data_IF_014257186681
#
_entry.id   IF_014257186681
#
_cell.length_a   1.000
_cell.length_b   1.000
_cell.length_c   1.000
_cell.angle_alpha   90.00
_cell.angle_beta   90.00
_cell.angle_gamma   90.00
#
_symmetry.space_group_name_H-M   'P 1'
#
loop_
_entity.id
_entity.type
_entity.pdbx_description
1 polymer ?
#
# COMPACT_ATOMS: atom_id res chain seq x y z
N UNK A 1 -11.83 21.77 -16.32
CA UNK A 1 -13.28 21.28 -15.82
C UNK A 1 -13.10 22.17 -14.44
N UNK A 2 -14.17 22.61 -13.62
CA UNK A 2 -14.64 23.17 -12.49
C UNK A 2 -13.92 22.93 -11.22
N UNK A 3 -12.66 22.36 -11.02
CA UNK A 3 -12.10 21.40 -9.82
C UNK A 3 -10.90 21.18 -9.97
N UNK A 4 -9.97 21.37 -10.61
CA UNK A 4 -8.30 21.35 -11.35
C UNK A 4 -8.30 19.85 -11.21
N UNK A 5 -9.02 19.21 -10.60
CA UNK A 5 -8.54 17.31 -10.39
C UNK A 5 -8.93 16.66 -12.17
N UNK A 6 -7.92 15.86 -12.33
CA UNK A 6 -7.97 15.19 -13.61
C UNK A 6 -8.40 14.07 -13.37
N UNK A 7 -9.63 13.75 -13.48
CA UNK A 7 -9.53 11.61 -13.16
C UNK A 7 -8.92 11.08 -13.99
N UNK A 8 -7.77 10.58 -13.35
CA UNK A 8 -6.91 9.44 -13.59
C UNK A 8 -8.06 8.45 -15.22
N UNK A 9 -7.34 8.49 -16.33
CA UNK A 9 -7.90 7.77 -17.29
C UNK A 9 -7.77 6.35 -17.10
N UNK A 10 -7.20 5.78 -16.19
CA UNK A 10 -7.49 4.30 -15.37
C UNK A 10 -9.01 4.29 -15.17
N UNK A 11 -9.68 5.09 -14.41
CA UNK A 11 -10.95 4.48 -14.60
C UNK A 11 -12.47 4.72 -15.26
N UNK A 12 -11.62 5.04 -16.50
CA UNK A 12 -13.12 5.28 -17.33
C UNK A 12 -12.92 4.37 -18.33
N UNK A 13 -13.99 3.90 -19.05
CA UNK A 13 -14.23 3.00 -20.33
C UNK A 13 -13.51 3.68 -21.47
N UNK A 14 -12.86 3.50 -21.53
CA UNK A 14 -12.60 3.88 -23.00
C UNK A 14 -13.56 3.32 -24.34
N UNK A 15 -14.37 3.71 -25.39
CA UNK A 15 -15.28 3.07 -26.30
C UNK A 15 -14.50 1.94 -26.96
N UNK A 16 -14.79 0.89 -26.71
CA UNK A 16 -14.69 -0.54 -27.17
C UNK A 16 -13.95 -1.82 -26.15
N UNK A 17 -13.62 -1.26 -25.29
CA UNK A 17 -13.16 -1.98 -23.94
C UNK A 17 -14.42 -2.58 -23.13
N UNK A 18 -13.84 -4.27 -23.12
CA UNK A 18 -14.47 -5.01 -21.68
C UNK A 18 -14.06 -4.60 -20.60
N UNK A 19 -14.92 -5.33 -19.51
CA UNK A 19 -15.13 -4.10 -18.38
C UNK A 19 -13.70 -5.39 -17.70
N UNK A 20 -13.43 -6.59 -18.28
CA UNK A 20 -12.54 -7.47 -17.58
C UNK A 20 -10.91 -7.09 -18.58
N UNK A 21 -11.17 -6.52 -19.56
CA UNK A 21 -10.15 -5.53 -19.87
C UNK A 21 -9.46 -4.86 -19.52
N UNK A 22 -10.33 -3.39 -18.42
CA UNK A 22 -10.08 -2.72 -17.77
C UNK A 22 -9.52 -2.66 -16.38
N UNK A 23 -10.35 -4.18 -15.75
CA UNK A 23 -9.70 -4.73 -14.58
C UNK A 23 -8.44 -5.20 -14.96
N UNK A 24 -8.07 -5.97 -15.68
CA UNK A 24 -6.61 -6.65 -16.06
C UNK A 24 -5.80 -5.79 -16.06
N UNK A 25 -5.92 -4.64 -17.18
CA UNK A 25 -4.96 -3.95 -17.26
C UNK A 25 -4.36 -2.74 -15.75
N UNK A 26 -6.05 -2.61 -15.28
CA UNK A 26 -5.62 -1.88 -13.59
C UNK A 26 -4.75 -2.86 -13.29
N UNK A 27 -5.30 -3.97 -13.11
CA UNK A 27 -4.35 -5.08 -11.98
C UNK A 27 -2.96 -5.24 -12.45
N UNK A 28 -2.61 -5.39 -13.62
CA UNK A 28 -1.29 -5.28 -13.98
C UNK A 28 -0.84 -4.15 -14.15
N UNK A 29 -0.58 -2.84 -14.33
CA UNK A 29 -0.43 -1.43 -13.49
C UNK A 29 -0.39 -1.34 -12.23
N UNK A 30 -1.02 -2.10 -11.58
CA UNK A 30 -1.27 -1.65 -10.10
C UNK A 30 -0.03 -2.61 -9.63
N UNK A 31 -0.34 -3.96 -9.81
CA UNK A 31 1.09 -4.67 -9.15
C UNK A 31 2.67 -4.75 -9.99
N UNK A 32 2.88 -4.08 -10.87
CA UNK A 32 3.73 -3.36 -11.31
C UNK A 32 3.84 -2.24 -10.52
N UNK A 33 3.18 -1.40 -10.35
CA UNK A 33 3.37 -0.18 -9.22
C UNK A 33 3.44 -0.65 -7.67
N UNK A 34 2.95 -1.70 -7.05
CA UNK A 34 3.12 -2.41 -5.65
C UNK A 34 4.74 -3.04 -5.91
N UNK A 35 5.18 -3.78 -6.60
CA UNK A 35 6.15 -4.37 -6.86
C UNK A 35 7.47 -3.30 -6.88
N UNK A 36 6.78 -2.33 -7.81
CA UNK A 36 8.49 -1.25 -7.35
C UNK A 36 8.23 -0.66 -6.23
N UNK A 37 7.35 -0.42 -5.57
CA UNK A 37 7.41 0.09 -4.42
C UNK A 37 7.63 -0.58 -3.19
N UNK A 38 7.14 -1.61 -2.75
CA UNK A 38 7.60 -2.41 -1.99
C UNK A 38 8.58 -3.26 -1.88
N UNK A 39 9.17 -4.06 -3.33
CA UNK A 39 10.04 -4.56 -3.63
C UNK A 39 11.31 -4.36 -2.61
N UNK A 40 11.38 -2.64 -2.57
CA UNK A 40 13.03 -2.40 -1.60
C UNK A 40 12.85 -2.70 -0.23
N UNK A 41 11.33 -2.67 0.32
CA UNK A 41 11.63 -3.01 1.72
C UNK A 41 11.34 -4.60 2.13
N UNK A 42 10.72 -5.31 0.89
CA UNK A 42 10.72 -6.60 1.02
C UNK A 42 12.21 -7.44 0.95
N UNK A 43 12.84 -6.74 0.10
CA UNK A 43 14.16 -7.29 -0.51
C UNK A 43 15.09 -7.83 0.41
N UNK A 44 15.40 -7.59 1.82
CA UNK A 44 15.92 -7.51 3.02
C UNK A 44 15.56 -8.17 4.05
N UNK A 45 14.08 -8.81 4.25
CA UNK A 45 13.24 -9.37 4.47
C UNK A 45 13.59 -11.33 3.54
N UNK A 46 13.13 -11.27 2.19
CA UNK A 46 13.25 -12.04 1.42
C UNK A 46 14.70 -12.63 1.59
N UNK A 47 16.03 -12.09 1.58
CA UNK A 47 17.01 -12.27 2.24
C UNK A 47 17.48 -13.42 3.15
N UNK A 48 17.22 -12.32 4.31
CA UNK A 48 17.06 -13.38 5.77
C UNK A 48 16.28 -14.52 5.70
N UNK A 49 15.61 -14.74 4.57
CA UNK A 49 14.55 -15.99 5.01
C UNK A 49 14.86 -17.12 3.72
N UNK A 50 15.80 -16.72 2.52
CA UNK A 50 16.80 -17.14 1.98
C UNK A 50 17.89 -18.08 2.80
N UNK A 51 18.04 -17.04 3.65
CA UNK A 51 19.48 -17.04 4.37
C UNK A 51 19.12 -18.65 5.34
N UNK A 52 17.93 -18.35 5.99
CA UNK A 52 17.56 -19.27 6.82
C UNK A 52 17.58 -20.30 6.32
N UNK A 53 16.42 -20.93 5.33
CA UNK A 53 16.13 -22.01 4.48
C UNK A 53 17.34 -22.40 4.11
N UNK A 54 19.19 -21.76 3.63
CA UNK A 54 19.84 -22.37 3.44
C UNK A 54 20.67 -22.84 4.52
N UNK A 55 20.52 -22.57 5.49
CA UNK A 55 21.35 -23.37 6.75
C UNK A 55 20.50 -24.21 6.96
N UNK A 56 19.07 -24.94 6.80
CA UNK A 56 19.14 -25.38 6.91
C UNK A 56 18.86 -27.04 6.11
N UNK A 57 19.40 -26.83 5.25
CA UNK A 57 19.96 -27.64 3.84
C UNK A 57 18.77 -28.28 2.71
N UNK A 58 18.27 -27.38 2.67
CA UNK A 58 17.21 -27.62 1.61
C UNK A 58 17.81 -27.22 0.36
N UNK A 59 17.53 -28.27 -0.91
CA UNK A 59 17.86 -28.29 -2.20
C UNK A 59 18.17 -27.12 -2.89
N UNK A 60 16.62 -26.42 -2.86
CA UNK A 60 15.82 -25.32 -3.12
C UNK A 60 15.78 -23.93 -2.84
N UNK A 61 16.12 -23.28 -2.15
CA UNK A 61 15.31 -22.55 -1.30
C UNK A 61 15.57 -21.02 -2.28
N UNK A 62 15.88 -20.98 -3.16
CA UNK A 62 15.23 -19.86 -4.34
C UNK A 62 13.86 -20.26 -4.31
N UNK A 63 13.78 -21.24 -4.55
CA UNK A 63 11.87 -21.78 -4.69
C UNK A 63 10.75 -21.40 -4.19
N UNK A 64 11.38 -21.38 -2.47
CA UNK A 64 10.57 -21.02 -1.71
C UNK A 64 10.65 -19.89 -1.21
N UNK A 65 11.62 -18.93 -1.24
CA UNK A 65 11.62 -17.57 -1.42
C UNK A 65 10.64 -16.82 -2.47
N UNK A 66 10.94 -17.43 -3.74
CA UNK A 66 9.85 -16.79 -5.01
C UNK A 66 8.13 -17.24 -4.29
N UNK A 67 8.03 -18.86 -3.65
CA UNK A 67 6.77 -18.64 -3.29
C UNK A 67 6.50 -17.69 -2.15
N UNK A 68 7.24 -17.18 -1.02
CA UNK A 68 6.98 -16.54 -0.14
C UNK A 68 6.69 -15.25 -0.89
N UNK A 69 7.35 -14.45 -1.98
CA UNK A 69 7.26 -13.29 -3.08
C UNK A 69 5.63 -13.45 -3.41
N UNK A 70 5.41 -14.55 -4.29
CA UNK A 70 4.10 -15.15 -4.71
C UNK A 70 3.00 -14.71 -3.55
N UNK A 71 2.97 -15.31 -2.45
CA UNK A 71 1.82 -15.45 -1.76
C UNK A 71 1.71 -13.67 -1.46
N UNK A 72 2.91 -13.08 -1.10
CA UNK A 72 3.00 -11.49 -1.29
C UNK A 72 2.04 -10.92 -1.82
N UNK A 73 2.28 -11.11 -3.17
CA UNK A 73 1.94 -10.36 -4.19
C UNK A 73 0.62 -10.97 -4.48
N UNK A 74 -0.17 -12.09 -4.37
CA UNK A 74 -1.69 -12.26 -4.26
C UNK A 74 -2.00 -11.60 -3.13
N UNK A 75 -2.04 -10.70 -2.28
CA UNK A 75 -2.62 -10.20 -1.20
C UNK A 75 -3.01 -8.89 -1.79
N UNK A 76 -1.49 -8.67 -2.55
CA UNK A 76 -2.00 -6.75 -3.07
C UNK A 76 -2.68 -6.75 -4.17
N UNK A 77 -2.80 -7.73 -4.76
CA UNK A 77 -3.98 -8.34 -6.05
C UNK A 77 -5.25 -7.97 -5.58
N UNK A 78 -5.42 -9.31 -4.32
CA UNK A 78 -7.19 -8.72 -3.70
C UNK A 78 -6.70 -7.36 -3.69
N UNK A 79 -6.17 -6.77 -2.61
CA UNK A 79 -6.20 -5.29 -2.59
C UNK A 79 -6.65 -4.53 -3.48
N UNK A 80 -5.87 -4.39 -4.54
CA UNK A 80 -6.15 -4.27 -5.95
C UNK A 80 -7.36 -4.19 -6.87
N UNK A 81 -7.73 -5.07 -6.80
CA UNK A 81 -9.07 -5.51 -6.57
C UNK A 81 -10.20 -4.61 -6.17
N UNK A 82 -10.14 -4.62 -4.80
CA UNK A 82 -11.27 -3.88 -3.88
C UNK A 82 -11.01 -2.40 -4.10
N UNK A 83 -9.61 -2.31 -4.54
CA UNK A 83 -9.63 -0.62 -4.67
C UNK A 83 -10.07 -0.45 -5.88
N UNK A 84 -10.05 -1.29 -6.90
CA UNK A 84 -10.40 -0.86 -8.60
C UNK A 84 -11.98 -1.01 -8.26
N UNK A 85 -12.97 -2.09 -7.78
CA UNK A 85 -14.23 -1.97 -7.22
C UNK A 85 -15.21 -0.32 -6.38
N UNK A 86 -13.95 -0.37 -5.73
CA UNK A 86 -14.57 0.86 -5.12
C UNK A 86 -14.51 2.29 -5.87
N UNK A 87 -12.93 2.28 -6.55
CA UNK A 87 -13.05 3.56 -7.84
C UNK A 87 -13.68 3.58 -8.80
N UNK A 88 -14.41 2.20 -9.08
CA UNK A 88 -15.73 2.18 -10.13
C UNK A 88 -16.71 2.50 -9.42
N UNK A 89 -16.89 2.58 -8.32
CA UNK A 89 -18.38 2.83 -7.86
C UNK A 89 -18.54 4.02 -7.15
N UNK A 90 -16.99 4.83 -6.67
CA UNK A 90 -17.10 6.28 -6.47
C UNK A 90 -17.22 7.11 -8.07
N UNK A 91 -16.69 6.66 -9.10
CA UNK A 91 -16.77 7.26 -10.34
C UNK A 91 -18.14 7.86 -10.90
N UNK A 92 -19.05 5.84 -10.28
CA UNK A 92 -20.60 5.70 -11.15
C UNK A 92 -21.18 6.98 -9.86
N UNK A 93 -20.73 7.08 -8.83
CA UNK A 93 -21.48 7.68 -7.77
C UNK A 93 -21.40 9.69 -8.07
N UNK A 94 -20.53 10.00 -8.03
CA UNK A 94 -19.96 11.12 -8.63
C UNK A 94 -20.66 11.43 -10.51
N UNK A 95 -20.60 10.85 -11.15
CA UNK A 95 -21.79 11.00 -12.39
C UNK A 95 -23.38 11.00 -12.14
N UNK A 96 -23.53 10.76 -11.34
CA UNK A 96 -24.84 10.31 -10.93
C UNK A 96 -25.44 12.07 -9.74
N UNK A 97 -24.52 12.64 -9.13
CA UNK A 97 -24.79 14.01 -8.88
C UNK A 97 -23.28 14.91 -8.59
N UNK A 98 -23.79 15.92 -9.01
CA UNK A 98 -22.78 16.61 -9.04
C UNK A 98 -22.61 17.60 -7.83
N UNK A 99 -23.33 17.81 -6.86
CA UNK A 99 -23.47 18.36 -5.84
C UNK A 99 -21.98 17.38 -4.99
N UNK A 100 -21.42 16.66 -4.93
CA UNK A 100 -20.40 15.20 -4.95
C UNK A 100 -19.59 16.20 -5.51
N UNK A 101 -19.43 16.08 -6.69
CA UNK A 101 -18.08 16.71 -6.81
C UNK A 101 -17.43 17.75 -6.17
N UNK A 102 -18.20 19.06 -5.66
CA UNK A 102 -17.85 20.07 -4.74
C UNK A 102 -17.58 19.23 -3.33
N UNK A 103 -17.37 18.26 -2.73
CA UNK A 103 -17.26 17.65 -1.59
C UNK A 103 -16.04 16.94 -1.95
N UNK A 104 -15.74 16.64 -2.75
CA UNK A 104 -14.64 15.43 -3.12
C UNK A 104 -13.29 16.30 -2.81
N UNK A 105 -13.11 17.61 -2.82
CA UNK A 105 -11.46 17.87 -1.97
C UNK A 105 -11.78 17.42 -0.29
N UNK A 106 -12.51 17.84 0.23
CA UNK A 106 -13.00 17.76 1.53
C UNK A 106 -12.82 16.53 1.93
N UNK A 107 -13.34 15.14 1.26
CA UNK A 107 -13.56 13.63 1.07
C UNK A 107 -12.22 13.68 1.33
N UNK A 108 -11.39 13.97 0.02
CA UNK A 108 -9.54 13.62 0.05
C UNK A 108 -9.19 14.28 1.17
N UNK A 109 -9.32 15.58 1.71
CA UNK A 109 -8.47 15.76 2.97
C UNK A 109 -8.94 15.45 4.20
N UNK A 110 -10.16 14.43 4.15
CA UNK A 110 -10.31 13.43 5.53
C UNK A 110 -10.38 12.07 5.49
N UNK A 111 -9.61 11.59 4.21
CA UNK A 111 -9.31 10.37 3.90
C UNK A 111 -7.84 10.39 4.25
N UNK A 112 -6.76 11.43 4.06
CA UNK A 112 -5.60 12.25 3.82
C UNK A 112 -5.82 12.24 5.84
N UNK A 113 -6.34 12.70 6.42
CA UNK A 113 -6.50 13.03 7.70
C UNK A 113 -6.75 11.73 8.47
N UNK A 114 -7.56 11.01 8.42
CA UNK A 114 -7.84 9.41 8.68
C UNK A 114 -6.28 8.54 8.98
N UNK A 115 -5.72 8.45 7.41
CA UNK A 115 -4.50 8.33 8.00
C UNK A 115 -3.30 8.40 8.10
N UNK A 116 -3.10 9.88 8.00
CA UNK A 116 -2.05 10.40 9.03
C UNK A 116 -2.89 10.26 10.33
N UNK A 117 -3.70 10.19 11.26
CA UNK A 117 -4.25 9.23 12.49
C UNK A 117 -3.35 7.82 12.46
N UNK A 118 -3.99 7.32 11.57
CA UNK A 118 -3.69 5.81 11.40
C UNK A 118 -2.00 5.27 12.01
N UNK A 119 -1.43 6.52 11.45
CA UNK A 119 0.02 6.41 11.55
C UNK A 119 0.45 6.53 13.15
N UNK A 120 0.18 7.11 14.16
CA UNK A 120 -0.61 6.88 15.42
C UNK A 120 -0.65 6.24 16.70
N UNK A 121 -1.65 5.18 15.58
CA UNK A 121 -1.81 3.56 16.28
C UNK A 121 -1.17 2.80 16.96
N UNK A 122 -1.45 2.29 17.86
CA UNK A 122 -0.96 1.01 18.69
C UNK A 122 -1.13 -0.18 17.75
N UNK A 123 -1.95 -0.30 16.84
CA UNK A 123 -2.24 -1.69 15.72
C UNK A 123 -1.10 -1.27 14.72
N UNK A 124 -0.67 -0.14 14.54
CA UNK A 124 0.18 0.55 13.03
C UNK A 124 1.76 -0.06 13.74
N UNK A 125 1.85 0.44 14.76
CA UNK A 125 3.28 -0.20 15.45
C UNK A 125 3.59 -1.58 15.90
N UNK A 126 2.32 -2.21 16.18
CA UNK A 126 2.75 -3.36 16.38
C UNK A 126 2.58 -4.82 14.98
N UNK A 127 1.92 -4.31 13.87
CA UNK A 127 1.96 -4.97 12.64
C UNK A 127 3.62 -4.52 12.04
N UNK A 128 3.67 -3.38 11.83
CA UNK A 128 5.57 -2.98 11.94
C UNK A 128 6.75 -4.09 12.75
N UNK A 129 6.01 -4.29 13.88
CA UNK A 129 7.13 -4.94 14.72
C UNK A 129 7.43 -6.45 14.36
N UNK A 130 6.04 -6.82 14.07
CA UNK A 130 5.80 -8.01 13.15
C UNK A 130 6.86 -8.07 11.87
N UNK A 131 6.22 -7.10 10.89
CA UNK A 131 6.82 -6.87 9.52
C UNK A 131 8.43 -7.28 9.58
N UNK A 132 9.19 -6.64 10.48
CA UNK A 132 10.52 -6.78 11.32
C UNK A 132 11.41 -7.70 11.98
N UNK A 133 10.28 -8.65 12.50
CA UNK A 133 10.78 -10.14 12.93
C UNK A 133 11.55 -10.85 12.11
N UNK A 134 12.57 -11.49 12.66
CA UNK A 134 13.58 -12.06 11.49
C UNK A 134 12.97 -13.76 11.51
N UNK A 135 12.63 -14.26 10.36
CA UNK A 135 12.31 -15.69 10.03
C UNK A 135 13.58 -16.67 10.78
N UNK A 136 13.40 -17.47 11.04
CA UNK A 136 14.03 -18.07 12.23
C UNK A 136 14.54 -17.88 13.95
N UNK A 137 14.42 -16.58 13.92
CA UNK A 137 15.07 -15.97 15.62
C UNK A 137 13.98 -16.78 16.91
N UNK A 138 12.72 -16.97 16.67
CA UNK A 138 11.60 -18.01 17.08
C UNK A 138 11.55 -19.24 17.04
N UNK A 139 11.18 -19.44 16.11
CA UNK A 139 11.37 -21.20 15.90
C UNK A 139 12.36 -21.84 14.29
N UNK A 140 12.68 -22.56 14.13
CA UNK A 140 13.41 -23.08 12.75
C UNK A 140 12.13 -23.22 11.66
N UNK A 141 12.50 -22.38 10.85
CA UNK A 141 12.15 -22.05 9.30
C UNK A 141 11.78 -23.40 8.76
N UNK A 142 10.47 -24.12 9.27
CA UNK A 142 10.20 -25.22 7.98
C UNK A 142 10.48 -25.41 6.62
N UNK A 143 10.73 -26.37 5.86
CA UNK A 143 11.49 -26.16 4.78
C UNK A 143 10.29 -26.95 3.71
N UNK A 144 9.16 -26.45 4.30
CA UNK A 144 8.08 -26.71 3.39
C UNK A 144 7.20 -25.92 2.69
N UNK A 145 6.43 -25.95 1.49
CA UNK A 145 5.84 -25.36 0.81
C UNK A 145 4.82 -24.42 0.84
N UNK A 146 4.22 -25.10 1.51
CA UNK A 146 2.86 -24.62 2.68
C UNK A 146 3.03 -23.82 3.61
N UNK A 147 3.84 -23.68 4.41
CA UNK A 147 4.48 -22.80 5.38
C UNK A 147 5.40 -21.79 4.52
N UNK A 148 6.24 -22.21 3.92
CA UNK A 148 6.45 -20.76 2.32
C UNK A 148 5.37 -19.71 2.21
N UNK A 149 3.89 -20.55 1.60
CA UNK A 149 3.23 -20.16 0.82
C UNK A 149 2.42 -19.24 1.89
N UNK A 150 1.82 -19.93 3.35
CA UNK A 150 1.44 -19.07 4.22
C UNK A 150 2.31 -18.00 5.20
N UNK A 151 3.67 -17.82 4.92
CA UNK A 151 4.64 -16.73 5.39
C UNK A 151 4.51 -15.91 4.56
N UNK A 152 4.59 -16.01 3.36
CA UNK A 152 4.68 -15.05 2.34
C UNK A 152 2.59 -14.29 2.43
N UNK A 153 1.65 -15.16 2.29
CA UNK A 153 0.41 -14.63 2.64
C UNK A 153 0.62 -13.55 4.10
N UNK A 154 0.76 -14.12 5.27
CA UNK A 154 1.05 -13.62 6.51
C UNK A 154 1.99 -12.06 6.65
N UNK A 155 3.11 -12.06 5.69
CA UNK A 155 3.68 -11.07 5.17
C UNK A 155 2.93 -10.34 4.74
N UNK A 156 2.67 -10.61 3.50
CA UNK A 156 1.58 -9.81 2.60
C UNK A 156 0.38 -8.83 3.41
N UNK A 157 -0.05 -10.02 4.38
CA UNK A 157 -1.33 -8.76 5.13
C UNK A 157 -1.00 -8.15 6.33
N UNK A 158 0.39 -8.67 7.34
CA UNK A 158 1.19 -7.41 7.56
C UNK A 158 1.35 -6.37 7.18
N UNK A 159 2.01 -6.32 5.35
CA UNK A 159 2.58 -5.18 5.13
C UNK A 159 1.60 -4.02 4.52
N UNK A 160 0.37 -4.54 4.09
CA UNK A 160 -0.92 -4.21 3.50
C UNK A 160 -1.64 -3.59 5.13
N UNK A 161 -1.34 -3.93 6.25
CA UNK A 161 -2.24 -3.15 7.34
C UNK A 161 -1.25 -1.99 7.67
N UNK A 162 0.18 -2.53 7.75
CA UNK A 162 0.99 -1.02 8.13
C UNK A 162 0.86 0.05 7.30
N UNK A 163 0.89 -0.73 6.36
CA UNK A 163 0.53 0.42 4.61
C UNK A 163 -0.39 1.21 4.37
N UNK A 164 -1.26 1.01 5.09
CA UNK A 164 -2.82 1.23 4.89
C UNK A 164 -3.07 2.43 4.67
N UNK A 165 -2.72 3.16 5.62
CA UNK A 165 -2.96 4.15 5.34
C UNK A 165 -2.85 5.39 4.26
N UNK A 166 -0.79 5.18 4.17
CA UNK A 166 -0.10 5.59 3.15
C UNK A 166 -0.47 5.21 1.32
N UNK A 167 -1.17 3.49 1.26
CA UNK A 167 -2.08 3.31 0.60
C UNK A 167 -3.00 4.10 0.21
N UNK A 168 -4.20 4.80 1.21
CA UNK A 168 -5.15 5.08 1.08
C UNK A 168 -4.93 6.48 0.50
N UNK A 169 -3.81 7.23 1.31
CA UNK A 169 -3.24 8.63 0.09
C UNK A 169 -3.23 8.28 -0.86
N UNK A 170 -2.64 7.38 -1.42
CA UNK A 170 -1.76 7.36 -2.74
C UNK A 170 -3.14 7.07 -3.63
N UNK A 171 -3.80 6.34 -3.26
CA UNK A 171 -5.09 6.05 -4.09
C UNK A 171 -5.70 7.55 -4.37
N UNK A 172 -5.80 8.24 -3.63
CA UNK A 172 -6.68 9.54 -3.23
C UNK A 172 -6.11 10.73 -3.79
N UNK A 173 -4.82 10.89 -3.92
CA UNK A 173 -3.82 11.69 -4.47
C UNK A 173 -3.72 11.40 -6.10
N UNK A 174 -3.47 10.35 -6.76
CA UNK A 174 -3.91 9.77 -7.36
C UNK A 174 -3.05 8.62 -7.94
N UNK A 175 -2.96 7.71 -8.48
CA UNK A 175 -1.85 6.29 -8.66
C UNK A 175 -1.12 7.51 -9.79
N UNK A 176 -1.32 7.92 -10.63
CA UNK A 176 0.11 8.49 -11.23
C UNK A 176 0.56 9.52 -10.76
N UNK A 177 0.79 10.70 -9.89
CA UNK A 177 1.64 11.29 -9.25
C UNK A 177 2.94 10.48 -8.91
N UNK A 178 4.26 10.49 -10.27
CA UNK A 178 5.44 9.99 -9.78
C UNK A 178 5.96 10.79 -8.00
N UNK A 179 5.69 11.28 -7.85
CA UNK A 179 6.08 12.50 -6.93
C UNK A 179 5.42 11.65 -5.52
N UNK A 180 4.31 11.60 -5.81
CA UNK A 180 3.24 11.40 -4.61
C UNK A 180 4.44 9.36 -4.18
N UNK A 181 4.54 8.85 -5.58
CA UNK A 181 4.75 7.40 -5.43
C UNK A 181 5.93 7.39 -4.48
N UNK A 182 6.86 8.46 -5.19
CA UNK A 182 8.61 8.62 -4.65
C UNK A 182 8.71 8.87 -3.00
N UNK A 183 7.95 9.65 -2.62
CA UNK A 183 7.87 10.09 -1.41
C UNK A 183 7.42 8.94 -0.86
N UNK A 184 6.26 8.47 -0.71
CA UNK A 184 5.37 7.20 0.13
C UNK A 184 6.22 5.98 -0.07
N UNK A 185 7.03 5.56 -1.10
CA UNK A 185 8.09 4.70 -1.24
C UNK A 185 9.31 4.69 -0.24
N UNK A 186 9.70 6.39 -0.45
CA UNK A 186 10.73 6.61 0.87
C UNK A 186 10.07 6.06 1.91
N UNK A 187 8.96 7.24 2.62
CA UNK A 187 8.55 7.06 3.84
C UNK A 187 8.29 5.48 4.36
N UNK A 188 7.65 4.64 3.09
CA UNK A 188 7.31 3.16 3.74
C UNK A 188 9.01 2.68 4.21
N UNK A 189 9.80 2.86 2.76
CA UNK A 189 11.22 1.96 2.98
C UNK A 189 12.10 2.71 4.67
N UNK A 190 12.35 3.79 4.65
CA UNK A 190 12.33 4.43 5.81
C UNK A 190 11.90 4.34 7.51
N UNK A 191 10.42 4.09 7.15
CA UNK A 191 9.23 3.03 8.22
C UNK A 191 10.24 1.93 8.35
N UNK A 192 10.14 0.66 7.67
CA UNK A 192 11.06 -0.46 7.71
C UNK A 192 12.18 -0.75 7.92
N UNK A 193 12.82 0.68 7.44
CA UNK A 193 14.55 -0.04 7.55
C UNK A 193 14.90 1.12 8.62
N UNK A 194 13.87 1.43 9.63
CA UNK A 194 14.65 2.49 10.57
C UNK A 194 14.55 1.79 11.39
N UNK A 195 15.68 1.73 12.22
CA UNK A 195 16.15 0.78 13.58
C UNK A 195 15.08 1.18 14.77
N UNK A 196 14.70 -0.35 15.49
CA UNK A 196 13.59 -0.75 16.38
C UNK A 196 13.57 0.90 17.00
N UNK A 197 14.65 1.81 17.82
CA UNK A 197 13.75 2.73 18.77
C UNK A 197 13.23 3.70 17.66
N UNK A 198 14.26 3.90 16.53
CA UNK A 198 13.58 5.37 15.72
C UNK A 198 12.69 5.59 14.79
N UNK A 199 12.49 3.76 14.40
CA UNK A 199 11.00 3.52 13.63
C UNK A 199 9.85 4.26 13.99
N UNK A 200 9.40 4.14 15.22
CA UNK A 200 8.27 4.63 15.98
C UNK A 200 8.07 6.07 15.94
N UNK A 201 9.18 6.50 15.80
CA UNK A 201 9.51 8.14 15.17
C UNK A 201 9.41 8.57 14.34
N UNK A 202 9.63 8.29 13.60
CA UNK A 202 9.13 8.30 11.94
C UNK A 202 7.90 7.66 11.57
N UNK A 203 7.34 7.03 12.42
CA UNK A 203 5.95 6.87 11.77
C UNK A 203 5.08 7.29 12.02
N UNK A 204 5.89 8.24 13.42
CA UNK A 204 5.07 9.62 14.37
C UNK A 204 4.70 11.12 13.54
N UNK A 205 6.35 11.20 12.94
CA UNK A 205 6.53 12.16 12.29
C UNK A 205 5.78 11.71 10.65
N UNK A 206 6.06 10.93 10.20
CA UNK A 206 5.43 10.99 8.87
C UNK A 206 3.40 11.20 8.79
N UNK A 207 3.33 10.36 10.58
CA UNK A 207 1.72 11.23 10.90
C UNK A 207 1.70 12.29 10.87
N UNK A 208 2.30 12.89 11.91
CA UNK A 208 1.64 14.71 12.07
C UNK A 208 1.78 14.86 10.34
N UNK A 209 2.98 15.18 9.53
CA UNK A 209 2.99 15.65 8.61
C UNK A 209 1.68 15.42 7.38
N UNK A 210 1.22 14.38 7.22
CA UNK A 210 -0.17 14.05 7.09
C UNK A 210 -0.97 14.18 7.59
N UNK A 211 -1.20 14.55 8.88
CA UNK A 211 -2.37 15.05 9.54
C UNK A 211 -1.99 16.62 9.42
N UNK A 212 -0.86 17.52 8.70
CA UNK A 212 -1.02 18.57 8.88
C UNK A 212 -1.13 18.52 6.86
N UNK A 213 -1.23 18.02 6.31
CA UNK A 213 -1.44 18.22 4.85
C UNK A 213 -3.26 18.17 4.66
N UNK A 214 -3.83 17.03 5.71
CA UNK A 214 -5.22 16.73 5.33
C UNK A 214 -5.81 17.92 6.08
N UNK A 215 -5.24 18.05 7.45
CA UNK A 215 -5.81 19.66 7.49
C UNK A 215 -5.93 20.91 6.70
N UNK A 216 -4.34 21.20 6.43
CA UNK A 216 -4.64 22.18 5.38
C UNK A 216 -5.69 22.16 3.90
N UNK A 217 -5.96 20.99 3.68
CA UNK A 217 -6.25 20.72 2.30
C UNK A 217 -7.98 20.89 2.58
N UNK A 218 -8.03 20.35 3.72
CA UNK A 218 -9.68 20.52 3.93
C UNK A 218 -10.10 22.44 4.40
N UNK A 219 -8.96 23.06 5.09
CA UNK A 219 -9.04 24.57 5.47
C UNK A 219 -9.15 25.38 3.79
N UNK A 220 -7.79 24.63 2.96
CA UNK A 220 -8.29 25.18 1.67
C UNK A 220 -9.59 25.31 0.84
N UNK A 221 -10.37 23.85 1.07
CA UNK A 221 -11.58 23.63 0.38
C UNK A 221 -12.55 24.47 1.40
N UNK A 222 -12.80 24.56 2.72
CA UNK A 222 -13.41 25.61 3.60
C UNK A 222 -13.23 27.15 3.41
N UNK A 223 -12.26 27.81 3.08
CA UNK A 223 -12.00 28.97 3.08
C UNK A 223 -12.65 29.41 1.93
N UNK A 224 -13.10 30.98 2.05
CA UNK A 224 -14.02 31.42 1.12
C UNK A 224 -13.05 32.16 0.08
N UNK A 225 -13.82 31.09 -1.23
CA UNK A 225 -13.13 31.59 -2.75
C UNK A 225 -14.49 32.41 -3.11
#
# INVERSE_FOLDING_TARGET
MPGGWSMSMAWMRMCGQTWPGVATSFLGMWIAMMAAMMLPSLAPGLWRYRQAVRNTGVTHPGRLTVLVGVGYFSVWTAFGMAAFVLGVALAALEMQMPALARAVPIAVGVVVLIAGAFQFTTWKAHHLACCRETPGARSPVPADTGTAWRYGLRLGLHCSYCCAGLTAILLVIGVMDLRAMAVLTAAITVERLAPAPAGKHVARAIGAVVVGVGLLLIALAAGPG
#
